data_IF_020005026532
#
_entry.id   IF_020005026532
#
_cell.length_a   1.000
_cell.length_b   1.000
_cell.length_c   1.000
_cell.angle_alpha   90.00
_cell.angle_beta   90.00
_cell.angle_gamma   90.00
#
_symmetry.space_group_name_H-M   'P 1'
#
loop_
_entity.id
_entity.type
_entity.pdbx_description
1 polymer ?
#
# COMPACT_ATOMS: atom_id res chain seq x y z
N UNK A 1 5.87 -14.56 17.42
CA UNK A 1 7.33 -14.81 16.48
C UNK A 1 6.21 -12.82 15.75
N UNK A 2 7.87 -12.09 16.25
CA UNK A 2 7.00 -10.92 15.68
C UNK A 2 7.25 -10.34 13.80
N UNK A 3 6.97 -10.01 13.31
CA UNK A 3 6.43 -9.72 11.90
C UNK A 3 7.35 -8.95 11.75
N UNK A 4 8.48 -8.44 10.51
CA UNK A 4 9.35 -7.42 10.10
C UNK A 4 8.56 -7.09 9.04
N UNK A 5 8.89 -5.51 9.36
CA UNK A 5 8.29 -5.02 7.66
C UNK A 5 9.51 -4.11 7.09
N UNK A 6 9.98 -4.43 5.87
CA UNK A 6 11.45 -3.78 5.48
C UNK A 6 10.85 -2.88 3.89
N UNK A 7 11.22 -2.10 3.82
CA UNK A 7 10.92 -1.02 2.83
C UNK A 7 12.18 -1.14 1.57
N UNK A 8 11.59 -1.79 0.50
CA UNK A 8 12.75 -1.93 -0.36
C UNK A 8 13.34 -0.41 -0.68
N UNK A 9 15.06 -0.69 -0.87
CA UNK A 9 15.84 0.33 -1.30
C UNK A 9 16.19 -0.22 -2.77
N UNK A 10 16.80 0.85 -3.85
CA UNK A 10 17.19 1.01 -5.17
C UNK A 10 18.69 0.78 -4.51
N UNK A 11 19.42 0.80 -5.46
CA UNK A 11 21.03 0.89 -5.80
C UNK A 11 20.99 2.08 -4.46
N UNK A 12 21.16 3.10 -5.24
CA UNK A 12 21.31 4.51 -4.97
C UNK A 12 20.67 5.28 -3.59
N UNK A 13 19.78 3.92 -2.95
CA UNK A 13 19.95 4.17 -1.28
C UNK A 13 17.83 4.63 -1.17
N UNK A 14 17.35 5.20 -2.24
CA UNK A 14 16.06 5.81 -2.12
C UNK A 14 14.97 4.64 -2.36
N UNK A 15 14.21 4.77 -1.08
CA UNK A 15 13.04 3.93 -1.12
C UNK A 15 11.92 4.50 -1.60
N UNK A 16 11.15 4.11 -2.42
CA UNK A 16 9.97 4.17 -3.30
C UNK A 16 8.68 4.52 -2.30
N UNK A 17 8.62 3.41 -1.35
CA UNK A 17 7.76 3.50 -0.27
C UNK A 17 7.38 4.43 0.46
N UNK A 18 8.72 4.85 1.02
CA UNK A 18 9.26 5.76 1.81
C UNK A 18 8.95 7.16 1.40
N UNK A 19 9.35 7.35 0.18
CA UNK A 19 9.53 8.36 -0.40
C UNK A 19 7.47 8.91 -0.70
N UNK A 20 7.07 7.81 -1.05
CA UNK A 20 5.57 7.85 -1.36
C UNK A 20 4.72 8.75 -0.15
N UNK A 21 4.97 7.41 0.94
CA UNK A 21 4.83 7.88 2.09
C UNK A 21 5.31 9.58 2.58
N UNK A 22 5.89 10.09 2.37
CA UNK A 22 6.22 11.10 2.74
C UNK A 22 5.95 12.50 1.54
N UNK A 23 5.08 11.82 0.84
CA UNK A 23 4.11 13.03 -0.22
C UNK A 23 3.00 13.15 0.22
N UNK A 24 2.43 12.06 1.07
CA UNK A 24 0.95 12.11 1.32
C UNK A 24 0.81 13.15 2.67
N UNK A 25 -0.56 13.69 2.17
CA UNK A 25 -1.01 15.14 3.53
C UNK A 25 -0.69 13.95 4.69
N UNK A 26 -0.35 15.27 5.90
CA UNK A 26 -0.20 14.81 7.41
C UNK A 26 -0.87 13.46 7.94
N UNK A 27 -2.33 13.77 7.40
CA UNK A 27 -3.65 12.83 8.16
C UNK A 27 -3.33 11.58 7.33
N UNK A 28 -3.09 11.61 5.95
CA UNK A 28 -3.24 10.60 4.96
C UNK A 28 -1.97 9.29 5.84
N UNK A 29 -0.73 9.97 6.08
CA UNK A 29 0.84 9.51 6.38
C UNK A 29 -0.16 8.96 7.40
N UNK A 30 -0.47 9.93 8.30
CA UNK A 30 -0.86 9.06 9.57
C UNK A 30 -1.71 7.98 9.62
N UNK A 31 -2.34 7.88 8.64
CA UNK A 31 -3.74 6.48 8.86
C UNK A 31 -2.94 5.38 8.39
N UNK A 32 -1.80 5.70 7.00
CA UNK A 32 -1.32 4.95 6.30
C UNK A 32 0.29 4.19 7.20
N UNK A 33 0.47 5.19 8.43
CA UNK A 33 1.16 4.34 9.25
C UNK A 33 0.57 3.76 10.31
N UNK A 34 -0.46 3.83 10.57
CA UNK A 34 -1.33 2.67 11.53
C UNK A 34 -1.78 2.09 10.59
N UNK A 35 -2.15 1.79 9.37
CA UNK A 35 -2.34 0.43 9.07
C UNK A 35 -1.23 -0.48 8.83
N UNK A 36 0.27 0.11 8.29
CA UNK A 36 1.43 -0.30 8.50
C UNK A 36 1.49 -0.80 9.79
N UNK A 37 1.12 -0.59 10.96
CA UNK A 37 1.48 -0.85 12.17
C UNK A 37 0.30 -2.20 12.39
N UNK A 38 -0.86 -2.41 11.94
CA UNK A 38 -1.59 -3.08 11.99
C UNK A 38 -1.01 -4.47 11.18
N UNK A 39 -0.61 -4.48 9.98
CA UNK A 39 0.23 -5.21 9.44
C UNK A 39 1.29 -5.88 10.24
N UNK A 40 2.33 -5.19 10.73
CA UNK A 40 3.06 -5.22 11.69
C UNK A 40 2.45 -6.60 13.08
N UNK A 41 1.67 -6.20 13.15
CA UNK A 41 1.27 -6.56 14.21
C UNK A 41 0.16 -7.87 14.37
N UNK A 42 -0.37 -7.83 13.12
CA UNK A 42 -1.38 -9.08 12.23
C UNK A 42 -0.87 -9.83 11.90
N UNK A 43 0.43 -9.70 11.01
CA UNK A 43 1.13 -10.45 9.81
C UNK A 43 0.10 -10.66 8.52
N UNK A 44 0.06 -12.24 8.79
CA UNK A 44 -0.28 -12.96 7.70
C UNK A 44 -2.17 -13.20 7.60
N UNK A 45 -2.29 -12.66 9.23
CA UNK A 45 -3.65 -12.71 9.75
C UNK A 45 -4.54 -11.55 9.25
N UNK A 46 -4.02 -10.56 9.14
CA UNK A 46 -4.46 -9.01 8.76
C UNK A 46 -5.54 -9.87 6.82
N UNK A 47 -6.91 -9.26 6.81
CA UNK A 47 -7.39 -9.55 6.13
C UNK A 47 -7.93 -8.54 4.91
N UNK A 48 -8.83 -9.08 4.39
CA UNK A 48 -9.43 -8.09 3.58
C UNK A 48 -10.58 -6.70 4.20
N UNK A 49 -10.43 -5.61 4.40
CA UNK A 49 -10.37 -5.06 3.39
C UNK A 49 -9.15 -4.36 3.32
N UNK A 50 -8.24 -4.95 4.67
CA UNK A 50 -6.71 -3.97 4.99
C UNK A 50 -6.31 -4.36 4.14
N UNK A 51 -5.94 -5.62 3.78
CA UNK A 51 -5.04 -6.49 2.74
C UNK A 51 -5.62 -6.97 1.92
N UNK A 52 -5.07 -7.45 0.71
CA UNK A 52 -5.60 -7.47 -0.76
C UNK A 52 -4.65 -8.48 -1.54
N UNK A 53 -4.78 -9.75 -1.67
CA UNK A 53 -4.01 -10.64 -3.07
C UNK A 53 -3.94 -9.61 -4.18
N UNK A 54 -2.79 -9.45 -4.95
CA UNK A 54 -2.68 -8.39 -6.45
C UNK A 54 -2.93 -9.97 -7.54
N UNK A 55 -4.37 -9.23 -8.70
CA UNK A 55 -5.05 -10.52 -9.46
C UNK A 55 -3.77 -10.23 -10.54
N UNK A 56 -3.87 -12.04 -11.44
CA UNK A 56 -2.92 -11.99 -12.23
C UNK A 56 -2.32 -12.99 -11.97
N UNK A 57 -2.00 -13.99 -12.67
CA UNK A 57 -1.28 -14.61 -12.76
C UNK A 57 0.62 -14.65 -12.27
N UNK A 58 0.46 -13.28 -13.29
CA UNK A 58 2.34 -13.26 -12.82
C UNK A 58 2.47 -12.39 -11.10
N UNK A 59 1.51 -11.70 -10.63
CA UNK A 59 1.43 -11.51 -9.46
C UNK A 59 1.21 -12.64 -8.57
N UNK A 60 1.06 -13.61 -8.75
CA UNK A 60 0.69 -14.84 -7.54
C UNK A 60 0.95 -14.03 -6.05
N UNK A 61 2.26 -13.77 -6.00
CA UNK A 61 2.98 -13.33 -5.07
C UNK A 61 2.94 -12.13 -4.22
N UNK A 62 2.56 -11.19 -4.65
CA UNK A 62 2.30 -10.15 -4.24
C UNK A 62 0.88 -9.93 -3.94
N UNK A 63 1.01 -8.96 -2.96
CA UNK A 63 -0.39 -8.06 -2.13
C UNK A 63 -0.14 -6.85 -2.08
N UNK A 64 -0.96 -5.87 -1.56
CA UNK A 64 -1.53 -4.78 -1.40
C UNK A 64 -2.02 -4.78 -0.29
N UNK A 65 -1.75 -3.46 0.89
CA UNK A 65 -1.62 -2.93 2.12
C UNK A 65 -2.50 -1.74 0.78
N UNK A 66 -3.78 -1.51 1.83
CA UNK A 66 -4.35 -0.81 1.39
C UNK A 66 -4.90 -0.07 2.55
N UNK A 67 -4.73 1.41 2.29
CA UNK A 67 -5.08 2.65 2.56
C UNK A 67 -5.97 3.68 2.61
N UNK A 68 -7.02 3.46 3.12
CA UNK A 68 -8.62 4.20 2.98
C UNK A 68 -8.67 5.56 3.54
N UNK A 69 -8.55 6.50 3.10
CA UNK A 69 -8.59 8.20 3.63
C UNK A 69 -9.02 8.85 2.98
N UNK A 70 -10.33 9.44 3.65
CA UNK A 70 -11.68 10.50 2.78
C UNK A 70 -11.99 9.36 1.54
N UNK A 71 -11.80 9.86 0.40
CA UNK A 71 -12.82 8.74 -1.37
C UNK A 71 -10.88 8.19 -1.95
N UNK A 72 -9.90 8.63 -0.97
CA UNK A 72 -8.87 7.96 -1.59
C UNK A 72 -8.23 6.91 -1.47
N UNK A 73 -7.67 5.84 -1.99
CA UNK A 73 -7.32 4.85 -1.72
C UNK A 73 -5.64 5.14 -1.70
N UNK A 74 -5.21 4.28 -0.67
CA UNK A 74 -3.41 4.66 -1.28
C UNK A 74 -3.31 3.02 -1.25
N UNK A 75 -2.27 2.10 -2.11
CA UNK A 75 -2.10 1.29 -1.72
C UNK A 75 -0.28 1.21 -2.05
N UNK A 76 0.15 0.07 -1.02
CA UNK A 76 1.38 -0.48 -0.87
C UNK A 76 1.75 -1.88 -1.24
N UNK A 77 2.48 -2.26 -2.38
CA UNK A 77 2.45 -3.58 -2.59
C UNK A 77 3.82 -4.04 -2.54
N UNK A 78 3.13 -5.43 -1.43
CA UNK A 78 4.52 -5.99 -0.85
C UNK A 78 4.76 -7.14 -1.15
N UNK A 79 5.51 -8.50 -0.88
CA UNK A 79 5.44 -9.37 -0.59
C UNK A 79 6.01 -10.30 0.66
N UNK A 80 5.92 -11.29 0.62
CA UNK A 80 6.11 -12.40 2.23
C UNK A 80 7.42 -13.28 1.40
N UNK A 81 8.59 -12.75 1.41
CA UNK A 81 9.82 -14.38 0.71
C UNK A 81 9.82 -14.98 1.91
N UNK A 82 10.02 -15.06 3.34
CA UNK A 82 10.04 -15.92 4.62
C UNK A 82 8.59 -15.64 5.43
N UNK A 83 8.26 -16.16 6.46
CA UNK A 83 7.31 -16.27 7.13
C UNK A 83 8.08 -15.21 7.80
N UNK A 84 6.89 -14.44 8.03
CA UNK A 84 6.72 -13.25 8.67
C UNK A 84 7.73 -12.01 8.51
N UNK A 85 8.19 -11.80 7.34
CA UNK A 85 9.03 -10.81 6.98
C UNK A 85 7.97 -10.02 5.60
N UNK A 86 8.02 -8.77 5.76
CA UNK A 86 7.11 -8.44 4.71
C UNK A 86 7.90 -7.10 4.21
N UNK A 87 7.81 -7.51 2.78
CA UNK A 87 8.96 -6.25 2.38
C UNK A 87 7.78 -5.52 1.46
N UNK A 88 8.14 -4.03 1.31
CA UNK A 88 7.25 -3.00 0.72
C UNK A 88 8.26 -2.79 -0.43
N UNK A 89 7.32 -2.70 -1.83
CA UNK A 89 8.38 -2.33 -2.92
C UNK A 89 7.96 -1.27 -3.25
N UNK A 90 6.29 -0.35 -3.49
CA UNK A 90 6.06 0.42 -4.33
C UNK A 90 4.82 0.45 -3.51
N UNK A 91 4.75 1.85 -3.44
CA UNK A 91 3.10 2.77 -3.16
C UNK A 91 2.60 3.55 -4.39
N UNK A 92 1.22 3.65 -4.11
CA UNK A 92 0.82 4.35 -5.27
C UNK A 92 -0.66 5.05 -4.58
N UNK A 93 -1.46 5.87 -4.96
CA UNK A 93 -2.46 6.25 -5.04
C UNK A 93 -3.81 6.32 -5.77
N UNK A 94 -4.28 5.78 -5.70
CA UNK A 94 -5.51 5.16 -7.45
C UNK A 94 -6.90 6.36 -6.65
N UNK A 95 -6.64 7.23 -7.49
CA UNK A 95 -8.44 7.93 -7.15
C UNK A 95 -9.36 7.88 -7.87
N UNK A 96 -10.71 8.04 -6.93
CA UNK A 96 -11.81 8.01 -7.62
C UNK A 96 -12.14 8.30 -9.05
N UNK A 97 -12.40 8.15 -9.97
CA UNK A 97 -12.42 9.14 -11.65
C UNK A 97 -13.57 9.22 -12.10
N UNK A 98 -14.85 9.43 -10.91
CA UNK A 98 -16.15 10.09 -11.14
C UNK A 98 -15.61 11.50 -11.54
N UNK A 99 -15.04 12.19 -11.03
CA UNK A 99 -15.17 13.79 -11.65
C UNK A 99 -14.82 13.83 -13.47
N UNK A 100 -13.82 12.62 -13.72
CA UNK A 100 -14.08 12.69 -15.11
C UNK A 100 -15.07 12.20 -16.13
N UNK A 101 -15.72 11.83 -15.11
CA UNK A 101 -17.03 11.21 -15.72
C UNK A 101 -18.24 12.76 -16.10
N UNK A 102 -18.08 12.98 -15.33
CA UNK A 102 -18.65 14.50 -15.31
C UNK A 102 -17.89 15.32 -16.06
N UNK A 103 -16.88 15.19 -16.28
CA UNK A 103 -16.13 16.52 -17.32
C UNK A 103 -16.30 15.71 -19.01
N UNK A 104 -16.86 14.85 -19.35
CA UNK A 104 -17.13 14.01 -20.04
C UNK A 104 -18.18 14.63 -20.84
N UNK A 105 -19.23 14.83 -19.37
CA UNK A 105 -20.44 15.24 -20.15
C UNK A 105 -20.57 16.66 -20.37
N UNK A 106 -19.70 17.26 -19.38
CA UNK A 106 -20.08 18.64 -19.64
C UNK A 106 -19.55 19.23 -21.01
N UNK A 107 -19.72 18.74 -21.92
CA UNK A 107 -19.30 19.68 -23.16
C UNK A 107 -20.13 20.65 -24.22
#
# INVERSE_FOLDING_TARGET
>A
MENIILFFEKENGESPVFEFLCELPVKHRAKAYWEIELLKNHGKKLKEPCVKKVSGDKYEDLWELRIKFASDISRIIYFIPIENTFIFLHGFEKKQIRFRQKSLKSP
#
